data_IF_698712673118
#
_entry.id   IF_698712673118
#
_cell.length_a   1.000
_cell.length_b   1.000
_cell.length_c   1.000
_cell.angle_alpha   90.00
_cell.angle_beta   90.00
_cell.angle_gamma   90.00
#
_symmetry.space_group_name_H-M   'P 1'
#
loop_
_entity.id
_entity.type
_entity.pdbx_description
1 polymer ?
#
# COMPACT_ATOMS: atom_id res chain seq x y z
N UNK A 1 7.88 15.89 4.00
CA UNK A 1 7.96 16.28 5.40
C UNK A 1 6.80 15.20 5.96
N UNK A 2 6.51 14.75 7.45
CA UNK A 2 5.77 13.68 7.84
C UNK A 2 4.34 13.97 7.23
N UNK A 3 3.37 13.42 7.36
CA UNK A 3 2.05 13.56 7.02
C UNK A 3 1.32 13.83 8.48
N UNK A 4 0.40 14.90 8.60
CA UNK A 4 -0.03 15.03 10.30
C UNK A 4 -1.04 14.05 10.48
N UNK A 5 -1.28 13.92 11.80
CA UNK A 5 -1.96 12.63 12.67
C UNK A 5 -3.48 12.58 11.88
N UNK A 6 -4.19 13.70 11.36
CA UNK A 6 -5.47 13.30 10.95
C UNK A 6 -5.43 13.12 9.71
N UNK A 7 -4.09 13.08 8.70
CA UNK A 7 -4.38 12.64 7.14
C UNK A 7 -3.84 11.36 7.36
N UNK A 8 -2.65 10.86 8.06
CA UNK A 8 -2.81 9.20 8.27
C UNK A 8 -4.03 8.47 8.79
N UNK A 9 -5.03 9.07 9.59
CA UNK A 9 -5.72 8.09 10.11
C UNK A 9 -6.83 8.09 8.76
N UNK A 10 -7.26 9.11 8.23
CA UNK A 10 -7.68 9.31 6.77
C UNK A 10 -6.72 8.69 5.93
N UNK A 11 -5.72 8.38 5.65
CA UNK A 11 -5.05 7.85 4.94
C UNK A 11 -4.81 5.82 4.85
N UNK A 12 -4.89 5.86 6.00
CA UNK A 12 -5.37 4.61 6.53
C UNK A 12 -6.92 3.93 6.34
N UNK A 13 -7.58 4.56 6.49
CA UNK A 13 -9.53 4.11 6.07
C UNK A 13 -9.01 4.78 4.38
N UNK A 14 -8.83 4.93 3.73
CA UNK A 14 -8.55 5.05 2.34
C UNK A 14 -7.96 3.80 2.21
N UNK A 15 -6.38 3.45 2.63
CA UNK A 15 -6.10 2.28 2.42
C UNK A 15 -6.77 0.55 2.52
N UNK A 16 -7.40 0.65 3.93
CA UNK A 16 -8.24 -0.23 4.10
C UNK A 16 -9.61 -0.68 3.04
N UNK A 17 -10.13 0.99 2.86
CA UNK A 17 -11.28 0.52 1.23
C UNK A 17 -10.87 -0.06 0.12
N UNK A 18 -9.54 0.57 -0.21
CA UNK A 18 -9.21 0.24 -1.21
C UNK A 18 -8.57 -1.59 -1.21
N UNK A 19 -8.64 -1.89 -0.16
CA UNK A 19 -8.23 -3.36 -0.06
C UNK A 19 -9.53 -4.49 0.22
N UNK A 20 -10.78 -3.70 0.83
CA UNK A 20 -12.12 -4.40 0.31
C UNK A 20 -12.34 -4.51 -0.69
N UNK A 21 -12.20 -3.24 -1.58
CA UNK A 21 -12.01 -3.24 -2.93
C UNK A 21 -11.61 -4.06 -4.34
N UNK A 22 -10.33 -4.95 -3.36
CA UNK A 22 -9.44 -5.27 -4.52
C UNK A 22 -8.59 -4.78 -5.09
N UNK A 23 -8.56 -3.60 -4.99
CA UNK A 23 -8.06 -2.56 -6.19
C UNK A 23 -6.77 -2.85 -6.47
N UNK A 24 -6.09 -3.15 -7.81
CA UNK A 24 -4.98 -3.20 -8.10
C UNK A 24 -3.98 -1.87 -8.25
N UNK A 25 -2.94 -1.86 -7.67
CA UNK A 25 -2.06 -0.80 -8.11
C UNK A 25 -0.72 -1.09 -9.11
N UNK A 26 -1.22 0.11 -10.33
CA UNK A 26 -0.27 -0.28 -11.17
C UNK A 26 1.46 0.34 -9.90
N UNK A 27 1.54 0.98 -9.73
CA UNK A 27 2.65 1.61 -8.91
C UNK A 27 2.44 1.93 -6.84
N UNK A 28 3.32 1.30 -6.11
CA UNK A 28 3.53 1.86 -4.70
C UNK A 28 4.75 2.45 -4.41
N UNK A 29 5.26 3.73 -4.52
CA UNK A 29 5.94 4.66 -4.18
C UNK A 29 6.66 4.80 -2.73
N UNK A 30 7.70 4.11 -2.78
CA UNK A 30 8.34 4.21 -1.27
C UNK A 30 9.24 5.54 -0.64
N UNK A 31 9.36 5.27 0.42
CA UNK A 31 10.12 6.89 0.81
C UNK A 31 11.46 6.60 0.67
N UNK A 32 12.20 5.03 0.23
CA UNK A 32 13.57 4.95 0.23
C UNK A 32 14.06 4.63 -1.47
N UNK A 33 12.89 5.41 -2.48
CA UNK A 33 13.26 5.08 -3.58
C UNK A 33 12.78 4.42 -4.72
N UNK A 34 12.46 3.13 -4.05
CA UNK A 34 12.08 1.73 -4.78
C UNK A 34 10.26 2.22 -4.48
N UNK A 35 9.96 1.07 -5.88
CA UNK A 35 8.78 0.94 -6.00
C UNK A 35 8.11 -0.36 -6.29
N UNK A 36 6.80 -0.81 -5.86
CA UNK A 36 6.38 -2.00 -5.93
C UNK A 36 5.25 -1.39 -6.78
N UNK A 37 5.26 -3.48 -7.56
CA UNK A 37 4.26 -2.93 -9.38
C UNK A 37 3.41 -4.05 -9.02
N UNK A 38 1.91 -3.93 -9.82
CA UNK A 38 1.27 -4.21 -10.01
C UNK A 38 1.00 -5.71 -8.49
N UNK A 39 0.50 -4.79 -7.96
CA UNK A 39 0.01 -4.92 -6.19
C UNK A 39 -1.64 -4.79 -5.88
N UNK A 40 -1.78 -5.44 -4.61
CA UNK A 40 -3.23 -5.34 -4.16
C UNK A 40 -2.91 -5.33 -3.01
N UNK A 41 -4.27 -4.61 -1.86
CA UNK A 41 -3.73 -4.65 -0.73
C UNK A 41 -4.25 -5.66 -0.24
N UNK A 42 -3.50 -7.01 0.67
CA UNK A 42 -4.04 -8.12 1.10
C UNK A 42 -4.64 -7.52 2.53
N UNK A 43 -3.84 -6.88 3.21
CA UNK A 43 -4.47 -7.02 4.88
C UNK A 43 -3.75 -4.89 5.15
N UNK A 44 -4.34 -4.78 6.09
CA UNK A 44 -3.66 -3.58 6.55
C UNK A 44 -3.84 -3.56 8.14
N UNK A 45 -2.54 -3.84 9.04
CA UNK A 45 -2.62 -4.05 9.97
C UNK A 45 -1.65 -3.13 11.19
N UNK A 46 -2.09 -2.51 11.89
CA UNK A 46 -1.57 -1.78 12.99
C UNK A 46 -1.01 -0.89 12.28
N UNK A 47 0.66 -0.53 12.08
CA UNK A 47 1.09 0.54 11.35
C UNK A 47 1.87 -0.19 9.98
N UNK A 48 1.05 -0.91 9.45
CA UNK A 48 1.89 -1.86 8.00
C UNK A 48 0.77 -1.96 7.33
N UNK A 49 1.23 -2.06 6.05
CA UNK A 49 0.15 -2.29 4.56
C UNK A 49 0.74 -3.50 4.31
N UNK A 50 0.21 -4.98 4.15
CA UNK A 50 0.80 -5.81 3.27
C UNK A 50 -0.37 -5.85 1.96
N UNK A 51 1.32 -6.29 0.93
CA UNK A 51 0.45 -5.80 -0.17
C UNK A 51 0.44 -7.14 -0.38
N UNK A 52 -0.17 -8.05 -1.51
CA UNK A 52 -0.01 -9.01 -2.81
C UNK A 52 0.01 -8.67 -3.97
N UNK A 53 1.65 -9.22 -4.22
CA UNK A 53 2.08 -9.03 -6.19
C UNK A 53 1.10 -10.25 -6.90
N UNK A 54 0.24 -9.89 -7.79
CA UNK A 54 0.07 -10.37 -8.51
C UNK A 54 1.26 -10.76 -10.26
N UNK A 55 1.91 -11.72 -9.48
CA UNK A 55 2.54 -12.60 -10.59
C UNK A 55 2.60 -13.90 -10.92
N UNK A 56 2.86 -14.26 -12.37
CA UNK A 56 2.84 -15.95 -12.67
C UNK A 56 3.62 -16.46 -11.79
N UNK A 57 4.19 -15.92 -11.00
CA UNK A 57 5.53 -17.31 -10.76
C UNK A 57 5.09 -17.56 -9.10
N UNK A 58 4.07 -16.80 -8.58
CA UNK A 58 3.38 -16.87 -6.82
C UNK A 58 3.06 -15.86 -6.47
N UNK A 59 2.02 -16.03 -5.37
CA UNK A 59 1.68 -14.60 -4.81
C UNK A 59 2.90 -14.11 -3.33
N UNK A 60 3.53 -13.60 -3.93
CA UNK A 60 4.78 -12.83 -2.85
C UNK A 60 3.86 -11.69 -2.24
N UNK A 61 4.18 -11.83 -0.47
CA UNK A 61 3.77 -10.62 -0.01
C UNK A 61 4.74 -9.84 0.79
N UNK A 62 4.13 -8.54 0.45
CA UNK A 62 5.38 -7.78 0.97
C UNK A 62 4.47 -6.49 1.72
N UNK A 63 5.14 -6.81 3.12
CA UNK A 63 4.73 -5.61 4.19
C UNK A 63 5.33 -4.70 4.25
N UNK A 64 4.85 -3.37 4.53
CA UNK A 64 5.64 -1.94 3.92
C UNK A 64 5.14 -1.08 4.89
N UNK A 65 5.85 -0.11 6.01
CA UNK A 65 5.02 0.78 7.11
C UNK A 65 4.43 1.70 6.06
N UNK A 66 3.45 2.14 6.47
CA UNK A 66 2.21 3.60 6.15
C UNK A 66 3.46 4.56 5.90
N UNK A 67 4.02 4.78 6.75
CA UNK A 67 5.74 5.83 6.83
C UNK A 67 6.41 5.98 6.07
N UNK A 68 6.58 5.19 4.81
CA UNK A 68 7.39 4.33 4.17
C UNK A 68 6.35 4.94 2.11
N UNK A 69 5.18 4.65 2.55
CA UNK A 69 4.41 5.04 1.35
C UNK A 69 4.04 6.46 0.84
N UNK A 70 4.58 6.94 0.30
CA UNK A 70 4.84 8.29 -0.45
C UNK A 70 3.66 8.70 -1.37
N UNK A 71 3.44 7.21 -2.47
CA UNK A 71 2.28 7.98 -3.77
C UNK A 71 1.99 6.57 -3.54
N UNK A 72 1.06 6.63 -4.35
CA UNK A 72 -0.30 4.79 -4.85
C UNK A 72 -0.58 5.68 -6.05
N UNK A 73 0.01 4.96 -7.08
CA UNK A 73 -1.01 4.92 -8.39
C UNK A 73 -1.77 3.57 -8.92
N UNK A 74 -3.19 3.71 -8.90
CA UNK A 74 -4.35 2.79 -9.25
C UNK A 74 -5.15 3.52 -10.25
N UNK A 75 -5.66 2.57 -10.71
CA UNK A 75 -6.52 3.08 -12.06
C UNK A 75 -7.87 2.71 -11.09
#
# INVERSE_FOLDING_TARGET
MPLASTDRVSFRSRLILLGLENVLFNEVMLSNGNSIFGVRIFEVSGDFVTFQEEGSAGSDLIAVPFDDIVALDYA
#
